data_IF_679030470807
#
_entry.id   IF_679030470807
#
_cell.length_a   1.000
_cell.length_b   1.000
_cell.length_c   1.000
_cell.angle_alpha   90.00
_cell.angle_beta   90.00
_cell.angle_gamma   90.00
#
_symmetry.space_group_name_H-M   'P 1'
#
loop_
_entity.id
_entity.type
_entity.pdbx_description
1 polymer ?
#
# COMPACT_ATOMS: atom_id res chain seq x y z
N UNK A 1 -30.42 4.59 -4.52
CA UNK A 1 -30.03 4.01 -6.12
C UNK A 1 -28.49 3.49 -5.54
N UNK A 2 -28.75 2.17 -5.13
CA UNK A 2 -27.79 1.21 -4.99
C UNK A 2 -27.12 0.57 -6.18
N UNK A 3 -26.13 1.47 -6.53
CA UNK A 3 -25.10 1.03 -7.54
C UNK A 3 -24.03 -0.12 -6.94
N UNK A 4 -24.60 -1.23 -7.23
CA UNK A 4 -23.65 -2.07 -7.18
C UNK A 4 -22.38 -2.44 -7.99
N UNK A 5 -21.41 -2.51 -7.27
CA UNK A 5 -19.95 -2.08 -7.87
C UNK A 5 -20.53 -3.57 -8.79
N UNK A 6 -20.44 -3.57 -10.45
CA UNK A 6 -20.13 -4.84 -10.90
C UNK A 6 -18.97 -5.64 -10.51
N UNK A 7 -19.36 -6.91 -9.83
CA UNK A 7 -18.53 -8.37 -9.55
C UNK A 7 -17.50 -8.71 -10.36
N UNK A 8 -16.62 -8.45 -11.34
CA UNK A 8 -15.49 -8.78 -12.44
C UNK A 8 -14.38 -9.42 -12.26
N UNK A 9 -14.32 -9.19 -10.63
CA UNK A 9 -12.74 -9.89 -9.80
C UNK A 9 -13.18 -11.92 -10.03
N UNK A 10 -12.50 -12.31 -10.60
CA UNK A 10 -12.02 -14.00 -10.05
C UNK A 10 -11.80 -14.17 -9.16
N UNK A 11 -12.19 -15.04 -8.16
CA UNK A 11 -11.43 -15.24 -7.00
C UNK A 11 -10.05 -15.36 -6.94
N UNK A 12 -9.46 -16.10 -7.90
CA UNK A 12 -8.00 -15.82 -8.47
C UNK A 12 -7.59 -14.55 -8.34
N UNK A 13 -8.22 -13.78 -9.65
CA UNK A 13 -7.92 -12.41 -9.64
C UNK A 13 -8.04 -11.62 -8.36
N UNK A 14 -8.66 -11.75 -7.56
CA UNK A 14 -8.73 -11.07 -6.25
C UNK A 14 -7.55 -11.45 -5.66
N UNK A 15 -6.98 -12.78 -5.33
CA UNK A 15 -5.99 -13.41 -4.49
C UNK A 15 -4.80 -12.91 -4.84
N UNK A 16 -4.41 -12.44 -6.40
CA UNK A 16 -3.51 -11.91 -7.18
C UNK A 16 -3.36 -10.28 -6.47
N UNK A 17 -4.57 -9.88 -6.22
CA UNK A 17 -4.55 -8.41 -6.34
C UNK A 17 -4.26 -8.39 -4.79
N UNK A 18 -4.41 -9.10 -3.55
CA UNK A 18 -4.33 -9.29 -2.25
C UNK A 18 -2.40 -9.28 -1.75
N UNK A 19 -1.94 -10.45 -2.69
CA UNK A 19 -1.12 -10.83 -2.76
C UNK A 19 -0.05 -9.34 -2.90
N UNK A 20 -0.23 -9.12 -4.50
CA UNK A 20 0.29 -8.09 -5.41
C UNK A 20 0.19 -6.68 -3.96
N UNK A 21 -0.68 -6.45 -3.13
CA UNK A 21 -0.93 -5.26 -1.84
C UNK A 21 -0.07 -5.24 -0.82
N UNK A 22 0.29 -6.90 -0.62
CA UNK A 22 1.00 -7.42 0.68
C UNK A 22 2.93 -7.37 0.05
N UNK A 23 2.85 -7.43 -0.70
CA UNK A 23 4.12 -7.51 -1.30
C UNK A 23 4.41 -6.05 -1.26
N UNK A 24 5.39 -5.37 -0.71
CA UNK A 24 5.81 -4.18 -0.59
C UNK A 24 7.12 -4.03 -0.75
N UNK A 25 7.51 -3.04 -0.43
CA UNK A 25 9.61 -2.61 -0.44
C UNK A 25 9.87 -3.44 1.09
N UNK A 26 8.86 -2.99 1.73
CA UNK A 26 9.29 -3.85 3.17
C UNK A 26 10.05 -5.30 3.20
N UNK A 27 9.44 -6.05 2.15
CA UNK A 27 10.38 -7.38 2.01
C UNK A 27 11.59 -7.42 1.34
N UNK A 28 12.01 -6.49 0.72
CA UNK A 28 13.12 -6.12 0.30
C UNK A 28 14.27 -5.57 1.23
N UNK A 29 13.75 -4.51 1.90
CA UNK A 29 14.83 -3.44 2.83
C UNK A 29 14.86 -4.24 4.47
N UNK A 30 13.68 -4.87 4.85
CA UNK A 30 13.63 -5.00 6.40
C UNK A 30 14.70 -6.01 6.29
N UNK A 31 14.81 -7.32 5.97
CA UNK A 31 15.62 -8.68 6.17
C UNK A 31 16.67 -8.18 6.69
N UNK A 32 17.63 -7.33 5.55
CA UNK A 32 18.86 -7.27 6.24
C UNK A 32 19.04 -6.02 7.06
N UNK A 33 18.18 -5.04 7.64
CA UNK A 33 18.09 -4.33 8.52
C UNK A 33 17.94 -5.52 9.78
N UNK A 34 17.08 -5.92 9.98
CA UNK A 34 16.29 -7.26 11.18
C UNK A 34 17.57 -8.31 11.35
N UNK A 35 18.42 -8.95 10.21
CA UNK A 35 19.58 -9.19 10.27
C UNK A 35 20.49 -8.88 11.09
N UNK A 36 20.66 -7.37 10.60
CA UNK A 36 21.68 -6.49 11.40
C UNK A 36 21.85 -6.34 13.03
N UNK A 37 20.16 -6.05 13.34
CA UNK A 37 20.02 -6.15 14.93
C UNK A 37 20.14 -7.36 15.49
N UNK A 38 19.29 -8.37 14.80
CA UNK A 38 18.67 -10.00 15.78
C UNK A 38 19.34 -11.17 15.06
N UNK A 39 20.54 -10.63 14.47
CA UNK A 39 21.43 -12.17 13.68
C UNK A 39 20.77 -13.37 13.35
N UNK A 40 20.48 -14.28 13.67
CA UNK A 40 20.06 -15.81 13.00
C UNK A 40 19.14 -15.76 13.47
N UNK A 41 18.53 -15.29 14.81
CA UNK A 41 17.07 -14.87 15.44
C UNK A 41 16.18 -13.98 14.51
N UNK A 42 16.91 -13.68 13.23
CA UNK A 42 15.70 -12.51 12.42
C UNK A 42 14.46 -13.44 12.08
N UNK A 43 14.25 -14.72 11.38
CA UNK A 43 13.24 -15.44 10.81
C UNK A 43 12.41 -15.94 12.07
N UNK A 44 12.96 -15.86 13.57
CA UNK A 44 11.48 -16.09 14.48
C UNK A 44 11.14 -14.90 14.51
N UNK A 45 11.96 -13.60 14.92
CA UNK A 45 10.88 -12.59 15.11
C UNK A 45 10.15 -12.40 13.92
N UNK A 46 10.37 -12.57 12.66
CA UNK A 46 9.11 -12.27 11.35
C UNK A 46 8.25 -13.28 11.66
N UNK A 47 8.16 -14.28 12.13
CA UNK A 47 7.36 -15.47 12.78
C UNK A 47 6.69 -14.71 14.26
N UNK A 48 7.09 -14.08 14.90
CA UNK A 48 6.37 -13.90 16.68
C UNK A 48 5.50 -12.42 16.27
N UNK A 49 6.37 -11.28 14.85
CA UNK A 49 5.39 -10.20 14.36
C UNK A 49 4.17 -10.75 13.81
N UNK A 50 4.04 -11.89 12.89
CA UNK A 50 3.28 -12.46 11.77
C UNK A 50 2.29 -13.05 12.47
N UNK A 51 2.16 -13.44 14.32
CA UNK A 51 1.50 -14.27 15.14
C UNK A 51 0.55 -13.01 15.87
N UNK A 52 2.05 -11.71 16.16
CA UNK A 52 1.09 -10.33 16.91
C UNK A 52 0.31 -9.51 15.72
N UNK A 53 0.66 -9.73 14.83
CA UNK A 53 -0.53 -8.93 13.87
C UNK A 53 -1.84 -9.65 13.36
N UNK A 54 -1.95 -11.44 13.49
CA UNK A 54 -2.90 -12.20 13.23
C UNK A 54 -4.24 -11.43 13.63
N UNK A 55 -4.60 -11.32 15.10
CA UNK A 55 -5.67 -11.27 15.58
C UNK A 55 -6.18 -9.73 14.79
N UNK A 56 -5.44 -8.60 14.70
CA UNK A 56 -5.66 -7.20 13.81
C UNK A 56 -6.69 -8.02 12.53
N UNK A 57 -5.50 -8.96 11.96
CA UNK A 57 -6.01 -9.01 10.43
C UNK A 57 -7.53 -9.46 10.45
N UNK A 58 -7.74 -11.08 11.42
CA UNK A 58 -8.78 -11.14 12.08
C UNK A 58 -10.14 -10.55 12.09
N UNK A 59 -9.62 -9.56 13.10
CA UNK A 59 -10.83 -8.42 13.28
C UNK A 59 -11.32 -7.74 12.14
N UNK A 60 -10.18 -7.25 11.31
CA UNK A 60 -10.17 -6.90 10.45
C UNK A 60 -10.92 -6.94 9.57
N UNK A 61 -10.75 -8.84 9.31
CA UNK A 61 -11.66 -9.47 8.17
C UNK A 61 -13.63 -9.97 8.45
N UNK A 62 -13.44 -9.76 9.88
CA UNK A 62 -15.14 -9.23 10.60
C UNK A 62 -15.55 -8.58 10.04
N UNK A 63 -14.91 -7.76 10.93
CA UNK A 63 -15.18 -5.81 10.06
C UNK A 63 -16.03 -5.81 8.80
N UNK A 64 -14.67 -5.90 8.06
CA UNK A 64 -15.27 -6.60 6.47
C UNK A 64 -16.33 -7.49 6.06
N UNK A 65 -16.64 -8.28 7.39
CA UNK A 65 -18.12 -9.08 6.71
C UNK A 65 -19.05 -8.21 6.95
N UNK A 66 -19.39 -7.45 7.77
CA UNK A 66 -20.62 -6.76 8.13
C UNK A 66 -20.76 -5.48 7.22
N UNK A 67 -19.87 -4.98 6.50
CA UNK A 67 -19.66 -3.88 5.67
C UNK A 67 -20.08 -4.22 4.51
N UNK A 68 -21.00 -4.06 3.43
CA UNK A 68 -21.30 -5.08 1.86
C UNK A 68 -20.05 -3.18 0.80
N UNK A 69 -20.35 -2.35 1.46
CA UNK A 69 -20.00 -1.17 0.67
C UNK A 69 -18.00 -0.69 0.71
N UNK A 70 -17.63 -0.02 -0.24
CA UNK A 70 -16.55 0.85 -0.30
C UNK A 70 -16.16 1.74 0.71
N UNK A 71 -14.89 1.97 1.27
CA UNK A 71 -14.45 2.72 2.62
C UNK A 71 -13.63 2.45 3.56
N UNK A 72 -13.68 1.19 3.41
CA UNK A 72 -13.19 0.37 4.54
C UNK A 72 -12.95 1.13 5.78
N UNK A 73 -11.98 0.94 6.60
CA UNK A 73 -11.64 1.52 7.76
C UNK A 73 -12.25 2.85 8.30
N UNK A 74 -12.66 4.06 7.17
CA UNK A 74 -13.16 5.13 6.92
C UNK A 74 -14.48 4.77 7.89
N UNK A 75 -15.23 3.82 6.75
CA UNK A 75 -16.76 3.55 7.39
C UNK A 75 -17.10 3.16 8.43
N UNK A 76 -16.04 1.97 9.06
CA UNK A 76 -15.55 1.38 10.37
C UNK A 76 -15.94 2.20 11.10
N UNK A 77 -14.90 2.83 11.13
CA UNK A 77 -14.78 4.31 12.16
C UNK A 77 -16.39 5.27 12.44
N UNK A 78 -16.82 5.60 10.67
CA UNK A 78 -17.78 6.20 11.21
C UNK A 78 -18.90 5.66 11.78
N UNK A 79 -18.99 4.21 11.18
CA UNK A 79 -20.02 3.57 11.79
C UNK A 79 -20.34 3.21 13.26
N UNK A 80 -19.20 2.96 13.91
CA UNK A 80 -19.08 2.43 15.32
C UNK A 80 -18.34 3.98 16.56
N UNK A 81 -18.07 5.02 15.95
CA UNK A 81 -17.76 5.97 16.98
C UNK A 81 -18.16 7.45 16.14
N UNK A 82 -18.93 7.42 15.16
CA UNK A 82 -19.40 9.02 14.27
C UNK A 82 -18.29 9.32 13.44
N UNK A 83 -18.69 10.39 12.78
CA UNK A 83 -18.04 11.30 11.16
C UNK A 83 -17.13 11.31 11.75
N UNK A 84 -16.50 12.09 12.76
CA UNK A 84 -15.15 12.81 13.17
C UNK A 84 -14.16 11.63 13.24
N UNK A 85 -14.54 10.24 14.07
CA UNK A 85 -13.31 9.46 14.08
C UNK A 85 -13.31 8.51 12.42
N UNK A 86 -14.31 8.68 12.01
CA UNK A 86 -14.32 8.18 10.42
C UNK A 86 -13.31 9.00 9.52
N UNK A 87 -13.44 9.84 9.26
CA UNK A 87 -12.62 11.41 9.42
C UNK A 87 -11.20 11.33 9.75
N UNK A 88 -11.22 11.25 10.97
CA UNK A 88 -9.51 11.01 11.31
C UNK A 88 -8.76 9.93 10.75
N UNK A 89 -9.27 8.45 10.70
CA UNK A 89 -9.37 7.40 10.38
C UNK A 89 -8.74 7.51 8.97
N UNK A 90 -9.36 7.93 8.25
CA UNK A 90 -9.69 8.21 6.34
C UNK A 90 -8.10 9.18 6.10
N UNK A 91 -8.19 10.35 7.33
CA UNK A 91 -6.99 11.47 7.19
C UNK A 91 -5.52 10.66 7.40
N UNK A 92 -5.40 9.32 8.18
CA UNK A 92 -3.94 9.10 8.91
C UNK A 92 -3.93 7.51 7.90
N UNK A 93 -4.89 6.67 7.07
CA UNK A 93 -5.01 6.54 6.35
C UNK A 93 -3.99 6.83 5.20
N UNK A 94 -4.64 7.87 4.44
CA UNK A 94 -3.96 8.88 3.76
C UNK A 94 -2.52 9.12 3.86
N UNK A 95 -2.12 10.16 5.04
CA UNK A 95 -0.69 9.84 5.19
C UNK A 95 0.06 8.56 5.37
N UNK A 96 -0.01 7.36 5.62
CA UNK A 96 0.12 6.48 5.90
C UNK A 96 0.76 6.04 4.65
N UNK A 97 -0.49 5.76 3.86
CA UNK A 97 0.02 5.99 2.15
C UNK A 97 1.14 6.80 1.23
N UNK A 98 1.31 8.11 1.21
CA UNK A 98 1.74 8.81 1.22
C UNK A 98 3.29 8.41 1.65
N UNK A 99 3.32 8.19 3.19
CA UNK A 99 4.46 7.66 3.74
C UNK A 99 5.22 6.39 3.31
N UNK A 100 4.49 5.73 2.82
CA UNK A 100 4.62 3.80 2.36
C UNK A 100 5.35 4.19 0.73
N UNK A 101 4.66 4.75 -0.10
CA UNK A 101 5.10 5.22 -1.20
C UNK A 101 6.26 6.26 -1.45
N UNK A 102 6.39 6.93 -0.66
CA UNK A 102 7.90 7.87 -0.28
C UNK A 102 8.92 6.86 0.11
N UNK A 103 8.61 5.78 1.06
CA UNK A 103 9.74 4.96 1.61
C UNK A 103 9.92 4.21 0.33
N UNK A 104 8.74 3.57 -0.44
CA UNK A 104 9.02 2.75 -1.48
C UNK A 104 10.06 3.02 -2.83
N UNK A 105 9.66 4.56 -3.05
CA UNK A 105 10.49 5.29 -3.83
C UNK A 105 11.93 5.32 -3.71
N UNK A 106 11.97 5.67 -2.26
CA UNK A 106 13.37 5.45 -1.63
C UNK A 106 14.16 4.32 -1.92
N UNK A 107 13.76 2.81 -1.38
CA UNK A 107 14.16 2.34 -1.83
C UNK A 107 15.00 1.64 -2.97
N UNK A 108 13.99 2.38 -4.16
CA UNK A 108 13.69 1.95 -5.53
C UNK A 108 15.28 2.73 -5.91
N UNK A 109 15.40 3.75 -5.13
CA UNK A 109 16.79 4.96 -5.76
C UNK A 109 17.84 4.36 -5.22
N UNK A 110 17.71 4.00 -4.03
CA UNK A 110 18.98 2.89 -3.50
C UNK A 110 19.06 1.52 -4.17
N UNK A 111 18.35 0.61 -4.24
CA UNK A 111 18.41 -0.40 -5.48
C UNK A 111 19.41 -0.06 -6.84
N UNK A 112 18.91 1.12 -7.30
CA UNK A 112 19.15 1.52 -8.23
C UNK A 112 20.96 1.69 -8.26
N UNK A 113 21.17 2.76 -7.19
CA UNK A 113 22.23 3.11 -6.72
C UNK A 113 23.47 2.26 -6.69
N UNK A 114 22.74 1.11 -6.29
CA UNK A 114 23.85 -0.12 -5.85
C UNK A 114 24.56 -0.22 -7.91
N UNK A 115 23.51 -0.54 -8.69
CA UNK A 115 23.97 -0.82 -9.95
C UNK A 115 25.17 0.39 -10.33
N UNK A 116 24.48 1.93 -9.82
CA UNK A 116 25.00 3.04 -10.66
C UNK A 116 25.54 4.26 -9.08
N UNK A 117 26.32 4.04 -8.54
CA UNK A 117 26.71 4.95 -7.30
C UNK A 117 26.44 6.21 -7.67
N UNK A 118 26.10 6.89 -8.56
CA UNK A 118 25.96 8.48 -9.01
C UNK A 118 24.60 8.39 -8.36
N UNK A 119 23.47 7.99 -8.65
CA UNK A 119 22.57 8.09 -8.09
C UNK A 119 21.78 8.32 -7.05
N UNK A 120 22.88 7.65 -6.04
CA UNK A 120 22.65 8.15 -4.63
C UNK A 120 23.19 9.28 -3.97
N UNK A 121 23.86 10.23 -4.81
CA UNK A 121 24.51 11.39 -4.41
C UNK A 121 23.97 12.97 -4.83
N UNK A 122 23.57 13.70 -4.00
CA UNK A 122 23.02 15.00 -4.33
C UNK A 122 22.22 14.83 -4.85
N UNK A 123 22.72 16.40 -5.86
CA UNK A 123 21.61 16.86 -6.94
C UNK A 123 20.54 15.60 -7.97
N UNK A 124 21.36 14.30 -7.96
CA UNK A 124 20.91 13.55 -8.97
C UNK A 124 20.04 12.34 -8.30
N UNK A 125 20.16 12.24 -6.62
CA UNK A 125 19.03 11.43 -6.03
C UNK A 125 17.62 12.07 -6.10
N UNK A 126 17.76 13.75 -5.79
CA UNK A 126 16.96 14.49 -5.75
C UNK A 126 15.58 14.51 -7.18
N UNK A 127 16.78 14.46 -8.77
CA UNK A 127 16.32 14.16 -9.76
C UNK A 127 15.87 13.29 -10.19
N UNK A 128 15.92 12.04 -9.78
CA UNK A 128 15.73 10.99 -10.21
C UNK A 128 14.19 10.23 -9.39
N UNK A 129 14.59 10.56 -7.58
CA UNK A 129 13.18 10.89 -7.05
C UNK A 129 11.98 11.56 -7.78
N UNK A 130 12.24 12.75 -8.22
CA UNK A 130 11.29 13.32 -8.68
C UNK A 130 10.66 12.89 -10.33
N UNK A 131 11.61 12.80 -10.91
CA UNK A 131 11.63 11.98 -12.19
C UNK A 131 10.54 10.60 -11.94
N UNK A 132 10.96 9.99 -11.07
CA UNK A 132 9.65 8.56 -10.44
C UNK A 132 8.68 8.86 -10.36
N UNK A 133 8.39 10.05 -9.42
CA UNK A 133 7.17 10.86 -8.52
C UNK A 133 6.22 10.68 -9.64
N UNK A 134 7.03 12.10 -10.66
CA UNK A 134 6.70 12.65 -11.93
C UNK A 134 5.58 11.20 -12.63
N UNK A 135 6.61 10.74 -13.14
CA UNK A 135 6.25 9.43 -14.36
C UNK A 135 4.88 8.97 -13.77
N UNK A 136 4.91 8.09 -12.28
CA UNK A 136 4.27 7.44 -11.77
C UNK A 136 2.92 8.19 -11.63
N UNK A 137 2.58 9.71 -10.91
CA UNK A 137 1.63 10.57 -11.11
C UNK A 137 1.13 10.26 -12.36
N UNK A 138 1.86 10.93 -13.48
CA UNK A 138 1.01 10.77 -15.24
C UNK A 138 1.04 9.23 -14.88
N UNK A 139 1.03 8.80 -15.12
CA UNK A 139 0.73 7.27 -15.43
C UNK A 139 -0.39 7.01 -14.90
N UNK A 140 -0.58 7.25 -13.56
CA UNK A 140 -1.79 7.33 -12.97
C UNK A 140 -3.16 8.17 -12.93
N UNK A 141 -2.81 9.88 -13.89
CA UNK A 141 -3.72 10.23 -14.16
C UNK A 141 -4.15 9.77 -15.85
N UNK A 142 -2.91 9.40 -16.73
CA UNK A 142 -3.62 8.87 -17.49
C UNK A 142 -4.33 7.61 -17.73
N UNK A 143 -3.95 6.92 -16.76
CA UNK A 143 -4.54 5.74 -16.61
C UNK A 143 -6.07 5.57 -15.71
N UNK A 144 -6.28 6.39 -15.20
CA UNK A 144 -7.44 6.99 -14.31
C UNK A 144 -8.41 7.60 -15.47
N UNK A 145 -8.25 8.16 -16.12
CA UNK A 145 -9.17 9.20 -17.50
C UNK A 145 -9.38 7.91 -18.31
N UNK A 146 -8.56 7.14 -18.72
CA UNK A 146 -9.05 5.85 -19.72
C UNK A 146 -9.66 4.51 -19.61
N UNK A 147 -9.48 4.52 -17.87
CA UNK A 147 -10.67 3.92 -17.36
C UNK A 147 -11.87 4.42 -17.64
N UNK A 148 -12.12 5.79 -16.57
CA UNK A 148 -13.14 6.62 -16.95
C UNK A 148 -14.06 6.41 -18.30
N UNK A 149 -13.01 6.90 -19.53
CA UNK A 149 -13.62 7.07 -20.89
C UNK A 149 -14.22 5.81 -21.27
N UNK A 150 -13.22 3.91 -21.06
CA UNK A 150 -14.07 3.07 -21.33
C UNK A 150 -15.38 2.87 -20.00
N UNK A 151 -15.78 2.93 -19.24
CA UNK A 151 -16.91 2.97 -18.48
C UNK A 151 -18.11 4.07 -18.82
N UNK A 152 -17.98 5.10 -19.55
CA UNK A 152 -18.64 5.96 -19.92
C UNK A 152 -19.03 5.94 -21.63
N UNK A 153 -18.31 4.68 -22.11
CA UNK A 153 -18.69 3.85 -23.67
C UNK A 153 -19.40 2.44 -23.55
N UNK A 154 -19.47 1.89 -22.38
CA UNK A 154 -20.73 1.24 -22.27
C UNK A 154 -21.90 1.28 -21.42
#
# INVERSE_FOLDING_TARGET
MTTALPRHLSLFGLWLLVVNGLIGAGIFGLPGGAAKLAGEYSPLIYLFCALLILPILLSMAELASYFRGSGGPVRYGTAAFGPFIGFQAGWLYYIARLVSFAANTVLLVDSIAYFWPAAASGSNRVIILSSIIVALTLLNVVGSVRAMRSLAAL
#
